data_IF_166667320716
#
_entry.id   IF_166667320716
#
_cell.length_a   1.000
_cell.length_b   1.000
_cell.length_c   1.000
_cell.angle_alpha   90.00
_cell.angle_beta   90.00
_cell.angle_gamma   90.00
#
_symmetry.space_group_name_H-M   'P 1'
#
loop_
_entity.id
_entity.type
_entity.pdbx_description
1 polymer ?
#
# COMPACT_ATOMS: atom_id res chain seq x y z
N UNK A 1 2.80 -15.34 0.20
CA UNK A 1 2.78 -14.89 -1.13
C UNK A 1 3.43 -14.28 -1.91
N UNK A 2 4.23 -14.27 -2.87
CA UNK A 2 5.19 -14.03 -3.62
C UNK A 2 5.32 -13.51 -5.01
N UNK A 3 4.70 -12.03 -5.07
CA UNK A 3 4.30 -11.32 -6.58
C UNK A 3 5.79 -10.16 -6.71
N UNK A 4 6.01 -10.22 -7.84
CA UNK A 4 7.39 -9.92 -8.29
C UNK A 4 7.40 -9.18 -10.16
N UNK A 5 8.22 -8.38 -10.67
CA UNK A 5 8.14 -8.27 -11.79
C UNK A 5 7.25 -8.03 -12.65
N UNK A 6 5.96 -7.29 -11.70
CA UNK A 6 5.22 -7.12 -12.19
C UNK A 6 4.81 -5.58 -12.58
N UNK A 7 4.29 -5.21 -13.81
CA UNK A 7 4.03 -3.95 -14.56
C UNK A 7 2.72 -3.49 -14.35
N UNK A 8 2.21 -2.07 -13.60
CA UNK A 8 0.37 -2.01 -13.43
C UNK A 8 0.48 -0.84 -13.60
N UNK A 9 -0.12 -0.16 -14.73
CA UNK A 9 -0.23 0.79 -15.21
C UNK A 9 -1.63 1.22 -15.57
N UNK A 10 -2.39 2.72 -15.13
CA UNK A 10 -3.45 3.19 -14.90
C UNK A 10 -2.92 4.88 -14.93
N UNK A 11 -3.41 5.79 -15.74
CA UNK A 11 -4.00 7.23 -15.90
C UNK A 11 -3.65 7.63 -14.05
N UNK A 12 -2.47 8.98 -13.92
CA UNK A 12 -2.36 9.18 -12.76
C UNK A 12 -4.07 10.02 -11.96
N UNK A 13 -4.71 10.17 -12.92
CA UNK A 13 -6.18 10.78 -12.52
C UNK A 13 -7.09 9.53 -12.61
N UNK A 14 -7.07 8.52 -13.03
CA UNK A 14 -7.90 7.58 -12.21
C UNK A 14 -8.37 7.33 -10.98
N UNK A 15 -10.12 7.36 -10.86
CA UNK A 15 -9.86 7.01 -9.44
C UNK A 15 -9.98 5.29 -9.09
N UNK A 16 -9.33 5.59 -7.51
CA UNK A 16 -9.72 3.97 -7.05
C UNK A 16 -8.82 2.93 -7.80
N UNK A 17 -7.91 3.47 -8.69
CA UNK A 17 -7.07 2.50 -9.21
C UNK A 17 -5.81 1.92 -8.30
N UNK A 18 -6.29 1.14 -7.35
CA UNK A 18 -4.78 0.85 -6.11
C UNK A 18 -4.36 -0.23 -7.10
N UNK A 19 -2.97 -0.19 -6.54
CA UNK A 19 -1.99 -1.21 -7.31
C UNK A 19 -1.92 -2.72 -6.95
N UNK A 20 -1.55 -2.86 -5.86
CA UNK A 20 -1.98 -3.81 -4.91
C UNK A 20 -2.72 -3.32 -3.51
N UNK A 21 -3.60 -4.20 -3.08
CA UNK A 21 -4.56 -4.16 -2.01
C UNK A 21 -3.75 -5.36 -1.27
N UNK A 22 -3.56 -5.40 0.14
CA UNK A 22 -3.76 -6.47 0.78
C UNK A 22 -4.44 -6.61 2.12
N UNK A 23 -5.27 -7.28 2.70
CA UNK A 23 -5.93 -7.67 3.92
C UNK A 23 -5.74 -8.59 4.82
N UNK A 24 -5.95 -9.08 5.50
CA UNK A 24 -5.97 -9.65 6.34
C UNK A 24 -5.22 -11.16 5.51
N UNK A 25 -4.02 -11.05 5.65
CA UNK A 25 -2.92 -11.73 4.92
C UNK A 25 -1.49 -12.03 5.71
N UNK A 26 -0.84 -12.74 5.69
CA UNK A 26 0.68 -12.97 6.78
C UNK A 26 1.69 -13.24 5.67
N UNK A 27 2.80 -12.87 5.68
CA UNK A 27 4.32 -12.89 4.50
C UNK A 27 4.03 -12.87 3.31
N UNK A 28 3.55 -11.85 2.71
CA UNK A 28 3.59 -11.23 1.82
C UNK A 28 4.70 -10.31 1.22
N UNK A 29 5.37 -11.47 0.11
CA UNK A 29 6.47 -10.62 -0.58
C UNK A 29 5.90 -9.68 -1.67
N UNK A 30 6.26 -8.34 -1.96
CA UNK A 30 6.29 -7.41 -3.24
C UNK A 30 7.71 -6.87 -3.61
N UNK A 31 8.34 -7.68 -5.23
CA UNK A 31 9.42 -6.90 -5.15
C UNK A 31 9.38 -6.90 -6.59
N UNK A 32 10.82 -5.73 -6.77
CA UNK A 32 11.01 -5.29 -8.37
C UNK A 32 10.09 -5.30 -9.43
N UNK A 33 8.84 -4.61 -9.16
CA UNK A 33 7.25 -4.40 -9.57
C UNK A 33 7.66 -2.82 -9.88
N UNK A 34 6.94 -2.39 -11.40
CA UNK A 34 6.81 -0.65 -11.61
C UNK A 34 4.85 -0.86 -11.63
N UNK A 35 4.41 0.23 -10.60
CA UNK A 35 3.44 0.26 -10.13
C UNK A 35 3.01 2.13 -10.23
N UNK A 36 2.18 2.21 -11.67
CA UNK A 36 1.81 3.64 -11.83
C UNK A 36 -0.05 3.21 -11.75
N UNK A 37 -0.35 4.20 -10.98
CA UNK A 37 -1.83 4.07 -11.15
C UNK A 37 -2.30 5.82 -10.84
N UNK A 38 -3.57 5.97 -10.08
CA UNK A 38 -4.50 7.35 -10.06
C UNK A 38 -4.60 7.07 -8.45
N UNK A 39 -4.30 5.59 -7.37
CA UNK A 39 -4.48 6.02 -6.46
C UNK A 39 -3.24 4.82 -5.51
N UNK A 40 -3.67 4.19 -4.01
CA UNK A 40 -2.15 3.60 -3.67
C UNK A 40 -1.43 3.18 -4.65
N UNK A 41 0.12 2.93 -5.11
CA UNK A 41 0.80 1.59 -5.24
C UNK A 41 0.47 0.78 -4.65
N UNK A 42 0.16 0.63 -3.09
CA UNK A 42 0.04 -0.59 -2.43
C UNK A 42 -0.95 -0.37 -1.18
N UNK A 43 -1.38 -0.83 -1.02
CA UNK A 43 -2.36 -0.88 0.46
C UNK A 43 -2.52 -1.80 1.34
N UNK A 44 -2.03 -1.35 2.53
CA UNK A 44 -2.26 -2.64 3.33
C UNK A 44 -2.96 -2.05 4.13
N UNK A 45 -4.17 -3.29 4.59
CA UNK A 45 -5.06 -2.80 5.27
C UNK A 45 -4.90 -4.18 7.04
N UNK A 46 -5.96 -4.18 7.47
CA UNK A 46 -5.73 -4.38 8.43
C UNK A 46 -5.87 -6.40 8.56
N UNK A 47 -5.35 -6.71 9.66
CA UNK A 47 -5.23 -8.11 9.75
C UNK A 47 -3.86 -8.40 8.91
N UNK A 48 -2.60 -7.89 8.29
CA UNK A 48 -2.28 -8.11 7.66
C UNK A 48 -0.59 -7.93 8.48
N UNK A 49 0.46 -9.39 8.51
CA UNK A 49 1.34 -9.26 8.82
C UNK A 49 2.34 -9.63 7.70
N UNK A 50 3.92 -9.25 8.48
CA UNK A 50 4.72 -9.65 7.84
C UNK A 50 5.01 -9.40 6.71
N UNK A 51 4.83 -7.95 5.76
CA UNK A 51 4.83 -7.89 4.36
C UNK A 51 5.84 -7.03 4.05
N UNK A 52 6.59 -7.63 2.85
CA UNK A 52 7.79 -7.27 2.81
C UNK A 52 7.74 -6.36 1.35
N UNK A 53 7.81 -5.33 1.39
CA UNK A 53 7.91 -4.34 0.00
C UNK A 53 9.53 -4.16 -0.29
N UNK A 54 10.11 -4.52 -1.66
CA UNK A 54 10.97 -4.24 -1.92
C UNK A 54 11.42 -3.57 -3.55
N UNK A 55 12.45 -2.73 -3.78
CA UNK A 55 12.44 -2.54 -5.37
C UNK A 55 11.45 -2.14 -6.18
N UNK A 56 10.58 -1.34 -5.45
CA UNK A 56 9.31 -0.72 -6.39
C UNK A 56 9.64 0.75 -6.71
N UNK A 57 9.50 0.69 -7.89
CA UNK A 57 9.15 1.75 -8.71
C UNK A 57 8.08 2.18 -8.59
N UNK A 58 7.04 3.16 -7.84
CA UNK A 58 6.12 3.76 -7.47
C UNK A 58 5.36 5.24 -7.81
N UNK A 59 4.69 5.50 -9.11
CA UNK A 59 4.19 6.87 -9.45
C UNK A 59 3.87 6.67 -11.20
N UNK A 60 2.78 7.36 -11.23
CA UNK A 60 2.15 8.30 -11.01
C UNK A 60 1.15 7.15 -9.48
N UNK A 61 0.70 8.47 -8.36
CA UNK A 61 -0.39 7.25 -7.84
C UNK A 61 -0.45 8.42 -5.92
N UNK A 62 -1.20 7.36 -5.05
CA UNK A 62 -0.97 7.68 -3.93
C UNK A 62 0.21 7.26 -2.94
N UNK A 63 1.32 6.62 -3.56
CA UNK A 63 2.42 6.15 -2.68
C UNK A 63 2.23 4.95 -2.02
N UNK A 64 2.77 4.70 -0.98
CA UNK A 64 2.36 3.38 -0.42
C UNK A 64 1.64 3.44 0.78
N UNK A 65 0.58 3.12 1.44
CA UNK A 65 0.24 3.26 2.29
C UNK A 65 -0.21 2.23 3.38
N UNK A 66 -0.38 2.32 4.26
CA UNK A 66 -0.71 1.50 5.92
C UNK A 66 -2.06 2.18 6.02
N UNK A 67 -3.11 1.38 5.34
CA UNK A 67 -4.46 1.94 6.03
C UNK A 67 -5.46 1.79 4.75
N UNK A 68 -6.60 2.73 4.81
CA UNK A 68 -6.97 3.32 5.79
C UNK A 68 -7.47 1.89 7.01
N UNK A 69 -7.02 2.46 8.32
CA UNK A 69 -7.52 1.66 9.73
C UNK A 69 -8.24 2.61 10.66
N UNK A 70 -8.68 1.79 11.64
CA UNK A 70 -9.43 2.21 12.77
C UNK A 70 -10.70 2.80 12.47
N UNK A 71 -11.84 2.12 11.17
CA UNK A 71 -12.74 2.91 10.44
C UNK A 71 -13.90 1.90 11.18
N UNK A 72 -13.30 0.37 11.47
CA UNK A 72 -14.85 -0.06 11.68
C UNK A 72 -13.98 -1.11 13.25
N UNK A 73 -15.30 -1.32 14.03
CA UNK A 73 -15.20 -1.87 15.14
C UNK A 73 -14.37 -3.41 15.01
N UNK A 74 -13.12 -3.90 15.68
CA UNK A 74 -12.66 -4.95 16.39
C UNK A 74 -11.41 -5.35 14.40
N UNK A 75 -11.14 -4.08 14.35
CA UNK A 75 -10.01 -4.42 13.08
C UNK A 75 -8.77 -4.61 13.73
N UNK A 76 -8.27 -5.74 13.05
CA UNK A 76 -6.92 -6.12 13.42
C UNK A 76 -6.00 -5.45 13.16
N UNK A 77 -4.84 -5.30 13.86
CA UNK A 77 -3.67 -4.73 13.69
C UNK A 77 -2.74 -4.88 12.69
N UNK A 78 -2.22 -4.18 12.15
CA UNK A 78 -1.15 -4.31 10.99
C UNK A 78 0.27 -4.12 11.53
N UNK A 79 1.33 -5.52 10.94
CA UNK A 79 2.22 -5.70 12.52
C UNK A 79 3.25 -5.81 11.14
N UNK A 80 4.38 -5.90 11.52
CA UNK A 80 5.97 -6.00 10.69
C UNK A 80 5.93 -6.23 9.15
N UNK A 81 5.97 -4.51 9.03
CA UNK A 81 5.57 -3.83 7.39
C UNK A 81 7.33 -3.72 7.22
N UNK A 82 7.71 -3.99 6.12
CA UNK A 82 9.04 -3.58 5.86
C UNK A 82 9.15 -2.83 4.64
N UNK A 83 9.54 -2.09 4.26
CA UNK A 83 9.74 -1.00 3.09
C UNK A 83 11.40 -0.88 2.79
N UNK A 84 11.50 -1.37 1.63
CA UNK A 84 12.99 -1.06 1.32
C UNK A 84 13.70 -1.13 -0.35
N UNK A 85 14.45 -0.43 -0.39
CA UNK A 85 15.43 -0.26 -1.88
C UNK A 85 14.14 0.23 -3.13
N UNK A 86 13.10 1.27 -2.62
CA UNK A 86 12.09 1.55 -3.38
C UNK A 86 12.30 3.49 -3.94
N UNK A 87 11.43 3.41 -5.47
CA UNK A 87 11.48 4.85 -5.66
C UNK A 87 10.13 5.03 -5.90
N UNK A 88 9.84 6.34 -5.29
CA UNK A 88 8.48 6.85 -5.00
C UNK A 88 8.46 8.35 -6.18
N UNK A 89 8.10 8.25 -7.32
CA UNK A 89 7.87 9.55 -7.92
C UNK A 89 6.79 9.89 -8.67
N UNK A 90 6.32 11.36 -8.81
CA UNK A 90 5.05 11.78 -9.23
C UNK A 90 4.22 11.13 -8.79
N UNK A 91 4.02 10.57 -7.09
CA UNK A 91 3.17 10.18 -6.08
C UNK A 91 2.72 11.30 -5.42
N UNK A 92 1.46 11.21 -5.24
CA UNK A 92 1.14 12.58 -3.70
C UNK A 92 1.38 12.54 -2.68
N UNK A 93 2.05 11.07 -2.03
CA UNK A 93 2.55 11.14 -1.16
C UNK A 93 3.80 9.85 -1.30
N UNK A 94 4.48 10.01 -0.28
CA UNK A 94 5.73 8.92 -0.05
C UNK A 94 5.05 7.62 0.32
N UNK A 95 6.10 7.60 1.56
CA UNK A 95 4.96 6.41 2.44
C UNK A 95 4.23 7.35 3.21
N UNK A 96 3.43 6.38 3.72
CA UNK A 96 1.52 7.26 4.42
C UNK A 96 0.96 6.16 5.35
N UNK A 97 1.00 5.98 6.40
CA UNK A 97 0.04 5.96 7.61
C UNK A 97 -1.24 6.53 7.82
N UNK A 98 -2.18 5.77 7.23
CA UNK A 98 -3.77 6.76 7.49
C UNK A 98 -4.76 6.09 8.41
N UNK A 99 -5.17 6.49 9.22
CA UNK A 99 -5.98 5.93 10.35
C UNK A 99 -7.43 7.39 10.38
N UNK A 100 -8.76 6.76 10.85
CA UNK A 100 -9.44 7.40 11.58
C UNK A 100 -9.18 7.86 12.65
N UNK A 101 -9.63 9.43 12.76
CA UNK A 101 -9.89 10.00 14.36
C UNK A 101 -10.53 9.53 14.84
N UNK A 102 -10.59 8.96 15.99
CA UNK A 102 -11.82 8.49 16.93
C UNK A 102 -11.91 9.87 17.38
N UNK A 103 -13.54 10.28 16.98
CA UNK A 103 -14.44 11.45 17.40
C UNK A 103 -14.67 10.67 19.04
N UNK A 104 -14.01 11.11 19.92
CA UNK A 104 -14.11 11.02 21.68
C UNK A 104 -15.53 11.99 21.56
N UNK A 105 -16.76 11.53 22.25
CA UNK A 105 -17.59 12.44 22.20
C UNK A 105 -17.59 13.50 23.43
#
# INVERSE_FOLDING_TARGET
MDFSKLRLSAPGDSPNTDGIKIGNSYRIRISRSVIGTGDDCIAILSGSREIHISKIFCGPGHGISIGSLGGYDNEDDVEEVFVKDSGLKGTTNGLRIKTWAILIP
#
